data_IF_242907484282
#
_entry.id   IF_242907484282
#
_cell.length_a   1.000
_cell.length_b   1.000
_cell.length_c   1.000
_cell.angle_alpha   90.00
_cell.angle_beta   90.00
_cell.angle_gamma   90.00
#
_symmetry.space_group_name_H-M   'P 1'
#
loop_
_entity.id
_entity.type
_entity.pdbx_description
1 polymer ?
#
# COMPACT_ATOMS: atom_id res chain seq x y z
N UNK A 1 11.45 -25.77 26.65
CA UNK A 1 12.07 -24.58 26.91
C UNK A 1 11.85 -23.53 25.64
N UNK A 2 10.74 -23.31 26.05
CA UNK A 2 9.88 -22.19 24.59
C UNK A 2 10.36 -21.05 24.37
N UNK A 3 11.25 -21.18 23.08
CA UNK A 3 11.62 -19.76 22.68
C UNK A 3 10.79 -18.83 22.05
N UNK A 4 10.20 -17.72 22.75
CA UNK A 4 9.23 -16.77 22.29
C UNK A 4 9.71 -16.23 20.88
N UNK A 5 9.50 -16.56 19.72
CA UNK A 5 10.12 -16.19 18.32
C UNK A 5 8.87 -15.28 17.84
N UNK A 6 8.41 -13.96 18.65
CA UNK A 6 7.36 -12.75 18.17
C UNK A 6 7.80 -11.47 18.59
N UNK A 7 8.34 -10.52 17.85
CA UNK A 7 9.20 -9.52 18.37
C UNK A 7 10.35 -9.09 17.12
N UNK A 8 9.99 -8.78 16.28
CA UNK A 8 10.64 -7.86 15.29
C UNK A 8 9.59 -7.01 14.53
N UNK A 9 8.68 -6.33 15.50
CA UNK A 9 8.09 -4.81 14.97
C UNK A 9 8.62 -4.20 15.80
N UNK A 10 10.07 -4.73 16.24
CA UNK A 10 10.57 -3.54 17.90
C UNK A 10 11.25 -2.46 17.10
N UNK A 11 10.62 -1.60 17.39
CA UNK A 11 11.90 -0.19 17.77
C UNK A 11 11.25 0.92 16.32
N UNK A 12 11.07 0.99 15.34
CA UNK A 12 11.19 2.25 14.34
C UNK A 12 9.54 3.17 14.23
N UNK A 13 9.01 2.29 15.38
CA UNK A 13 7.63 3.63 15.24
C UNK A 13 7.29 4.14 16.42
N UNK A 14 8.04 3.77 17.62
CA UNK A 14 8.23 4.39 18.95
C UNK A 14 8.57 5.78 19.36
N UNK A 15 8.86 6.74 18.21
CA UNK A 15 9.43 7.81 18.62
C UNK A 15 8.20 9.06 18.41
N UNK A 16 7.62 9.38 19.82
CA UNK A 16 7.02 10.71 19.67
C UNK A 16 7.74 11.71 19.84
N UNK A 17 7.34 12.82 19.34
CA UNK A 17 7.67 14.24 19.05
C UNK A 17 8.16 14.35 17.75
N UNK A 18 7.59 15.27 16.96
CA UNK A 18 7.45 15.76 15.33
C UNK A 18 6.65 14.61 14.71
N UNK A 19 5.41 15.52 14.11
CA UNK A 19 5.28 15.14 12.75
C UNK A 19 5.95 15.07 11.66
N UNK A 20 7.07 14.62 11.70
CA UNK A 20 7.99 14.05 10.51
C UNK A 20 7.58 13.28 9.74
N UNK A 21 6.99 13.33 8.57
CA UNK A 21 7.09 12.60 7.70
C UNK A 21 7.27 11.00 7.74
N UNK A 22 5.77 10.50 7.78
CA UNK A 22 6.02 8.81 7.95
C UNK A 22 7.00 8.34 7.57
N UNK A 23 8.30 7.91 7.73
CA UNK A 23 9.27 7.44 6.82
C UNK A 23 8.81 5.73 6.94
N UNK A 24 7.99 5.27 6.25
CA UNK A 24 7.55 3.97 6.02
C UNK A 24 8.71 2.71 5.11
N UNK A 25 9.30 2.41 6.00
CA UNK A 25 10.86 1.93 5.57
C UNK A 25 11.40 2.57 5.06
N UNK A 26 12.31 3.75 5.33
CA UNK A 26 12.98 4.89 5.23
C UNK A 26 12.98 5.30 3.74
N UNK A 27 11.33 5.43 3.37
CA UNK A 27 10.99 6.20 2.38
C UNK A 27 9.95 6.79 2.79
N UNK A 28 9.60 8.23 2.12
CA UNK A 28 8.59 8.83 2.82
C UNK A 28 7.40 8.85 1.39
N UNK A 29 6.16 8.92 1.73
CA UNK A 29 4.73 8.82 0.88
C UNK A 29 5.03 10.63 0.66
N UNK A 30 4.82 10.66 -1.12
CA UNK A 30 4.45 12.01 -1.33
C UNK A 30 5.71 12.93 -1.81
N UNK A 31 7.32 12.16 -1.26
CA UNK A 31 8.35 13.25 -1.43
C UNK A 31 9.48 12.14 -1.86
N UNK A 32 9.79 10.76 -1.33
CA UNK A 32 10.43 10.09 -2.30
C UNK A 32 10.58 10.09 -3.33
N UNK A 33 11.75 10.07 -4.21
CA UNK A 33 12.04 9.99 -5.35
C UNK A 33 12.40 7.79 -5.53
N UNK A 34 11.79 8.22 -7.10
CA UNK A 34 12.10 6.68 -7.16
C UNK A 34 13.78 6.33 -7.36
N UNK A 35 14.91 7.45 -8.00
CA UNK A 35 16.14 7.16 -7.47
C UNK A 35 16.47 6.93 -5.78
N UNK A 36 15.52 7.51 -4.91
CA UNK A 36 15.86 7.00 -3.37
C UNK A 36 15.35 5.61 -3.73
N UNK A 37 14.26 5.53 -3.87
CA UNK A 37 13.62 4.38 -3.57
C UNK A 37 14.25 3.13 -4.15
N UNK A 38 14.85 3.45 -5.32
CA UNK A 38 15.70 2.29 -5.81
C UNK A 38 17.11 1.77 -5.41
N UNK A 39 17.62 3.06 -4.95
CA UNK A 39 19.46 3.22 -3.86
C UNK A 39 18.61 2.39 -2.55
N UNK A 40 17.64 2.44 -1.95
CA UNK A 40 16.85 1.69 -0.32
C UNK A 40 16.69 0.18 -0.76
N UNK A 41 16.27 0.41 -1.62
CA UNK A 41 15.16 -1.21 -2.26
C UNK A 41 15.79 -1.64 -3.80
N UNK A 42 16.95 -2.23 -3.90
CA UNK A 42 17.11 -2.84 -5.32
C UNK A 42 16.24 -3.69 -5.50
N UNK A 43 15.66 -3.32 -7.05
CA UNK A 43 14.69 -3.98 -7.79
C UNK A 43 15.22 -5.32 -7.62
N UNK A 44 14.32 -6.70 -7.17
CA UNK A 44 14.63 -7.79 -7.36
C UNK A 44 14.42 -8.39 -8.94
N UNK A 45 12.72 -7.70 -9.10
CA UNK A 45 12.39 -7.96 -10.79
C UNK A 45 12.37 -6.53 -11.12
N UNK A 46 13.54 -5.55 -12.13
CA UNK A 46 12.89 -5.05 -13.12
C UNK A 46 11.39 -5.85 -14.17
N UNK A 47 10.75 -5.34 -14.30
CA UNK A 47 9.25 -6.03 -15.13
C UNK A 47 10.22 -5.62 -16.22
N UNK A 48 10.85 -6.49 -16.93
CA UNK A 48 11.04 -6.66 -18.31
C UNK A 48 9.73 -7.52 -19.07
N UNK A 49 8.67 -7.17 -18.77
CA UNK A 49 7.79 -8.32 -19.34
C UNK A 49 7.27 -8.04 -20.43
N UNK A 50 8.19 -8.31 -21.46
CA UNK A 50 7.78 -7.36 -23.07
C UNK A 50 6.40 -7.59 -22.84
N UNK A 51 6.14 -6.08 -23.48
CA UNK A 51 4.46 -6.30 -23.64
C UNK A 51 3.81 -5.13 -22.83
N UNK A 52 4.89 -4.76 -21.32
CA UNK A 52 3.85 -3.93 -20.85
C UNK A 52 5.01 -2.17 -21.22
N UNK A 53 4.76 -1.24 -21.20
CA UNK A 53 5.73 0.17 -21.41
C UNK A 53 6.45 0.32 -20.52
N UNK A 54 7.10 0.59 -20.36
CA UNK A 54 8.78 1.22 -19.51
C UNK A 54 8.00 2.12 -18.74
N UNK A 55 6.72 2.79 -19.04
CA UNK A 55 5.90 4.06 -18.45
C UNK A 55 5.25 3.35 -17.22
N UNK A 56 5.21 1.85 -16.98
CA UNK A 56 4.90 1.60 -15.59
C UNK A 56 5.54 2.16 -14.45
N UNK A 57 4.37 3.24 -13.88
CA UNK A 57 5.41 4.08 -12.46
C UNK A 57 4.88 3.42 -11.68
N UNK A 58 5.80 2.49 -11.71
CA UNK A 58 5.47 1.26 -10.28
C UNK A 58 6.60 0.29 -10.38
N UNK A 59 7.29 -0.27 -9.35
CA UNK A 59 7.54 -1.32 -9.55
C UNK A 59 8.39 -1.90 -8.23
N UNK A 60 8.59 -3.43 -8.36
CA UNK A 60 8.65 -4.54 -6.91
C UNK A 60 9.75 -5.06 -6.64
N UNK A 61 9.62 -5.28 -4.93
CA UNK A 61 10.68 -5.21 -4.30
C UNK A 61 10.68 -6.32 -3.86
N UNK A 62 11.46 -7.39 -3.27
CA UNK A 62 11.08 -8.66 -2.57
C UNK A 62 11.09 -8.53 -1.18
N UNK A 63 9.97 -9.34 -0.83
CA UNK A 63 9.47 -9.21 0.76
C UNK A 63 10.84 -9.53 1.31
N UNK A 64 11.98 -10.36 1.20
CA UNK A 64 13.16 -10.33 1.22
C UNK A 64 14.02 -9.05 2.32
N UNK A 65 13.80 -7.97 1.25
CA UNK A 65 14.70 -6.72 1.90
C UNK A 65 13.67 -6.01 2.68
N UNK A 66 12.50 -6.41 3.27
CA UNK A 66 11.72 -5.54 4.41
C UNK A 66 12.10 -7.21 5.25
N UNK A 67 12.35 -6.40 6.54
CA UNK A 67 12.56 -7.06 7.95
C UNK A 67 11.07 -7.51 8.31
N UNK A 68 10.23 -7.86 7.85
CA UNK A 68 8.76 -8.45 8.14
C UNK A 68 8.79 -10.17 7.27
N UNK A 69 8.82 -10.92 8.08
CA UNK A 69 8.26 -12.44 8.09
C UNK A 69 6.99 -12.78 7.07
N UNK A 70 6.82 -13.15 6.15
CA UNK A 70 5.70 -13.63 5.33
C UNK A 70 6.00 -12.72 4.41
N UNK A 71 6.35 -11.23 4.17
CA UNK A 71 6.23 -10.68 2.97
C UNK A 71 6.72 -11.28 2.28
N UNK A 72 5.96 -11.17 0.97
CA UNK A 72 6.11 -11.89 -0.19
C UNK A 72 6.88 -10.63 -0.74
N UNK A 73 6.31 -9.19 -1.19
CA UNK A 73 6.86 -8.42 -2.10
C UNK A 73 6.02 -7.12 -1.20
N UNK A 74 6.67 -5.81 -1.85
CA UNK A 74 6.33 -4.92 -1.65
C UNK A 74 6.19 -4.26 -3.19
N UNK A 75 5.06 -3.68 -3.80
CA UNK A 75 4.91 -3.03 -4.94
C UNK A 75 5.14 -1.12 -4.43
N UNK A 76 6.10 -0.41 -4.93
CA UNK A 76 5.65 0.75 -4.91
C UNK A 76 5.48 1.68 -6.03
N UNK A 77 4.60 2.67 -5.87
CA UNK A 77 3.70 3.46 -7.00
C UNK A 77 4.30 4.98 -7.12
N UNK A 78 4.56 5.37 -8.48
CA UNK A 78 5.13 6.67 -8.39
C UNK A 78 3.74 7.15 -9.02
N UNK A 79 4.19 8.89 -8.82
CA UNK A 79 3.36 9.42 -10.11
C UNK A 79 3.76 10.05 -11.08
N UNK A 80 3.26 11.01 -11.81
CA UNK A 80 4.37 11.26 -13.02
C UNK A 80 5.48 12.36 -12.85
N UNK A 81 5.52 12.85 -11.75
CA UNK A 81 6.86 13.24 -11.16
C UNK A 81 8.19 12.56 -10.91
N UNK A 82 7.43 11.49 -10.84
CA UNK A 82 8.48 9.88 -9.96
C UNK A 82 8.77 9.98 -8.49
N UNK A 83 7.48 10.43 -7.85
CA UNK A 83 7.49 10.81 -6.31
C UNK A 83 6.84 9.72 -6.05
N UNK A 84 6.84 8.59 -4.92
CA UNK A 84 6.46 7.62 -4.46
C UNK A 84 5.26 8.29 -4.10
N UNK A 85 4.48 7.71 -4.36
CA UNK A 85 2.54 8.11 -4.43
C UNK A 85 1.91 6.88 -3.35
N UNK A 86 2.45 5.87 -3.34
CA UNK A 86 1.71 4.51 -2.74
C UNK A 86 2.63 3.60 -2.16
N UNK A 87 2.43 2.34 -1.07
CA UNK A 87 3.14 1.21 -1.38
C UNK A 87 1.83 0.47 -0.78
N UNK A 88 2.53 -0.79 -1.58
CA UNK A 88 1.64 -2.30 -1.66
C UNK A 88 2.16 -3.43 -1.21
N UNK A 89 2.22 -3.88 0.20
CA UNK A 89 2.48 -5.01 0.72
C UNK A 89 1.74 -6.03 0.57
N UNK A 90 2.44 -6.78 0.44
CA UNK A 90 1.23 -8.36 -0.30
C UNK A 90 1.84 -9.85 0.48
N UNK A 91 1.23 -10.07 1.48
CA UNK A 91 1.13 -11.20 2.36
C UNK A 91 0.71 -13.00 1.58
N UNK A 92 1.05 -14.09 2.29
CA UNK A 92 -0.07 -14.65 1.93
C UNK A 92 -1.26 -14.50 2.18
N UNK A 93 -2.21 -15.91 2.32
CA UNK A 93 -3.68 -15.55 2.84
C UNK A 93 -3.53 -15.74 4.81
N UNK A 94 -3.86 -14.91 5.12
CA UNK A 94 -3.73 -15.41 6.70
C UNK A 94 -3.91 -14.46 7.36
N UNK A 95 -5.67 -14.75 7.87
CA UNK A 95 -6.44 -13.85 8.92
C UNK A 95 -5.88 -13.54 9.96
N UNK A 96 -4.41 -14.18 10.70
CA UNK A 96 -3.66 -13.93 11.81
C UNK A 96 -3.07 -12.60 11.34
N UNK A 97 -2.12 -12.79 10.43
CA UNK A 97 -1.47 -11.63 9.95
C UNK A 97 -2.46 -9.75 9.57
N UNK A 98 -3.81 -10.47 9.07
CA UNK A 98 -4.70 -9.49 9.24
C UNK A 98 -5.07 -8.75 10.40
N UNK A 99 -5.58 -9.88 11.04
CA UNK A 99 -6.07 -9.11 12.88
C UNK A 99 -4.54 -8.55 13.61
N UNK A 100 -3.30 -8.88 13.45
CA UNK A 100 -2.22 -8.40 13.68
C UNK A 100 -1.78 -7.17 13.35
N UNK A 101 -2.01 -6.79 11.92
CA UNK A 101 -1.70 -5.59 11.13
C UNK A 101 -2.81 -4.55 11.53
N UNK A 102 -4.42 -4.75 11.60
CA UNK A 102 -5.38 -4.26 12.47
C UNK A 102 -5.21 -3.67 13.45
N UNK A 103 -4.92 -4.70 14.62
CA UNK A 103 -4.45 -4.09 15.54
C UNK A 103 -3.36 -3.23 16.27
N UNK A 104 -2.57 -3.28 15.05
CA UNK A 104 -1.66 -2.95 14.94
C UNK A 104 -1.17 -0.78 14.50
N UNK A 105 -2.27 -1.08 13.52
CA UNK A 105 -2.83 0.63 12.99
C UNK A 105 -3.89 0.98 13.27
N UNK A 106 -4.77 0.67 14.49
CA UNK A 106 -5.69 0.81 15.55
C UNK A 106 -5.22 1.29 16.08
N UNK A 107 -3.66 1.35 16.63
CA UNK A 107 -3.08 2.35 17.91
C UNK A 107 -2.70 3.70 17.24
N UNK A 108 -2.13 3.51 15.96
CA UNK A 108 -1.25 4.80 15.58
C UNK A 108 -1.99 5.29 14.59
N UNK A 109 -3.42 4.73 13.74
CA UNK A 109 -3.98 5.89 12.91
C UNK A 109 -5.74 5.57 13.22
N UNK A 110 -5.99 6.82 13.20
CA UNK A 110 -7.41 6.94 13.37
C UNK A 110 -7.60 6.20 12.52
N UNK A 111 -8.97 4.71 12.68
CA UNK A 111 -9.72 4.00 11.45
C UNK A 111 -10.85 4.98 11.15
N UNK A 112 -11.07 5.37 9.82
CA UNK A 112 -11.85 5.53 9.52
C UNK A 112 -13.14 4.75 9.67
N UNK A 113 -14.40 6.08 10.30
CA UNK A 113 -15.81 5.32 10.26
C UNK A 113 -16.85 4.51 9.43
N UNK A 114 -16.32 3.09 8.54
CA UNK A 114 -16.75 2.84 7.33
C UNK A 114 -17.73 1.73 8.09
N UNK A 115 -18.71 1.19 7.81
CA UNK A 115 -19.35 0.12 8.00
C UNK A 115 -18.31 -1.01 8.30
N UNK A 116 -18.31 -2.24 9.17
CA UNK A 116 -17.57 -3.69 9.25
C UNK A 116 -18.01 -4.17 7.27
N UNK A 117 -17.19 -4.10 6.45
CA UNK A 117 -17.47 -4.80 5.49
C UNK A 117 -16.75 -6.36 5.33
N UNK A 118 -17.88 -7.60 5.45
CA UNK A 118 -17.67 -8.86 5.94
C UNK A 118 -18.88 -9.18 4.50
N UNK A 119 -18.08 -9.86 3.26
CA UNK A 119 -18.74 -10.54 2.12
C UNK A 119 -18.68 -11.76 2.65
N UNK A 120 -19.25 -12.68 2.33
CA UNK A 120 -19.77 -14.34 2.08
C UNK A 120 -20.20 -14.53 0.45
N UNK A 121 -19.94 -15.57 -0.09
CA UNK A 121 -18.93 -16.92 0.33
C UNK A 121 -17.66 -16.55 0.20
N UNK A 122 -17.27 -15.65 -0.34
CA UNK A 122 -15.53 -15.09 -0.51
C UNK A 122 -15.24 -14.46 0.76
N UNK A 123 -14.64 -14.60 1.98
CA UNK A 123 -14.61 -13.96 2.83
C UNK A 123 -13.82 -12.92 2.70
N UNK A 124 -14.22 -11.35 2.72
CA UNK A 124 -13.57 -10.09 2.62
C UNK A 124 -13.77 -9.76 3.88
N UNK A 125 -12.61 -9.01 4.58
CA UNK A 125 -12.23 -8.32 5.84
C UNK A 125 -11.79 -7.20 5.09
N UNK A 126 -12.00 -6.04 5.25
CA UNK A 126 -11.40 -4.52 5.62
C UNK A 126 -11.45 -3.54 6.50
N UNK A 127 -10.38 -3.13 6.47
CA UNK A 127 -10.26 -1.85 7.81
C UNK A 127 -9.57 -0.81 6.81
N UNK A 128 -9.76 0.05 7.17
CA UNK A 128 -9.72 2.11 6.53
C UNK A 128 -8.82 2.69 7.90
N UNK A 129 -7.89 3.22 7.39
CA UNK A 129 -7.44 4.09 8.93
C UNK A 129 -6.93 5.24 7.72
N UNK A 130 -6.69 6.32 8.08
CA UNK A 130 -6.42 7.74 7.60
C UNK A 130 -5.74 8.86 8.86
N UNK A 131 -4.65 9.66 8.48
CA UNK A 131 -4.55 10.66 9.00
C UNK A 131 -4.24 11.92 8.08
N UNK A 132 -3.54 12.82 9.14
CA UNK A 132 -3.38 13.56 7.88
C UNK A 132 -2.99 14.24 6.36
N UNK A 133 -2.32 12.79 6.45
CA UNK A 133 -1.35 12.93 5.13
C UNK A 133 -1.25 11.37 4.19
N UNK A 134 -1.75 10.62 5.17
CA UNK A 134 -1.94 9.10 4.73
C UNK A 134 -3.13 8.38 4.66
N UNK A 135 -3.47 7.99 4.06
CA UNK A 135 -4.98 6.88 3.97
C UNK A 135 -3.88 5.71 3.45
N UNK A 136 -4.34 4.54 4.42
CA UNK A 136 -3.93 3.20 4.90
C UNK A 136 -5.47 1.87 4.31
N UNK A 137 -5.25 1.07 3.60
CA UNK A 137 -6.26 0.23 3.36
C UNK A 137 -5.44 -1.06 3.52
N UNK A 138 -6.15 -2.14 4.55
CA UNK A 138 -6.00 -3.44 5.02
C UNK A 138 -7.02 -4.42 4.71
N UNK A 139 -6.62 -5.54 3.50
CA UNK A 139 -7.42 -6.04 2.94
C UNK A 139 -7.32 -7.46 3.32
N UNK A 140 -8.30 -8.58 3.48
CA UNK A 140 -7.40 -10.26 3.41
C UNK A 140 -9.01 -10.36 2.43
N UNK A 141 -8.50 -11.30 2.29
CA UNK A 141 -9.43 -11.83 1.17
C UNK A 141 -9.02 -13.57 0.83
N UNK A 142 -9.57 -14.62 0.36
CA UNK A 142 -9.22 -15.88 -0.23
C UNK A 142 -7.60 -15.28 -1.16
N UNK A 143 -7.35 -14.38 -1.55
CA UNK A 143 -5.97 -14.10 -3.00
C UNK A 143 -4.84 -13.83 -1.62
N UNK A 144 -4.83 -12.92 -0.48
CA UNK A 144 -3.91 -12.77 -0.04
C UNK A 144 -4.34 -12.09 1.20
N UNK A 145 -3.55 -11.39 2.37
CA UNK A 145 -3.96 -10.40 3.06
C UNK A 145 -2.91 -9.31 2.32
N UNK A 146 -3.36 -8.20 2.16
CA UNK A 146 -2.95 -6.76 1.36
C UNK A 146 -3.00 -5.51 2.36
N UNK A 147 -2.03 -4.76 2.50
CA UNK A 147 -1.69 -3.38 3.09
C UNK A 147 -1.14 -2.41 2.29
N UNK A 148 -2.08 -1.52 2.35
CA UNK A 148 -1.54 -0.51 0.90
C UNK A 148 -1.53 1.08 1.96
N UNK A 149 -0.26 1.84 1.92
CA UNK A 149 -0.44 3.15 2.39
C UNK A 149 0.25 3.88 1.22
N UNK A 150 -1.10 5.29 1.11
CA UNK A 150 -0.93 6.02 -0.23
C UNK A 150 -0.99 7.28 0.99
N UNK A 151 -0.27 8.17 -0.33
CA UNK A 151 -0.64 9.63 0.04
C UNK A 151 -1.80 10.49 -0.35
N UNK A 152 -2.32 11.01 0.75
CA UNK A 152 -3.80 11.74 0.17
C UNK A 152 -3.50 12.68 -1.35
N UNK A 153 -2.39 13.24 -1.29
CA UNK A 153 -2.29 13.90 -2.43
C UNK A 153 -2.40 13.30 -4.00
N UNK A 154 -1.31 11.91 -3.85
CA UNK A 154 -1.58 11.44 -4.85
C UNK A 154 -2.78 10.71 -4.85
N UNK A 155 -3.53 9.95 -3.78
CA UNK A 155 -5.09 9.12 -4.03
C UNK A 155 -6.13 10.45 -4.74
N UNK A 156 -6.08 11.95 -4.51
CA UNK A 156 -7.14 12.68 -4.90
C UNK A 156 -6.60 12.97 -6.29
N UNK A 157 -5.46 13.24 -6.57
CA UNK A 157 -4.91 13.13 -7.79
C UNK A 157 -5.22 11.67 -8.90
N UNK A 158 -5.33 10.57 -8.61
CA UNK A 158 -5.63 9.24 -8.91
C UNK A 158 -7.36 9.47 -9.10
N UNK A 159 -7.82 9.78 -7.84
CA UNK A 159 -9.35 9.93 -8.05
C UNK A 159 -9.99 10.96 -9.28
N UNK A 160 -9.44 11.88 -9.29
CA UNK A 160 -9.51 12.67 -10.06
C UNK A 160 -9.41 12.32 -11.81
N UNK A 161 -8.21 11.78 -11.87
CA UNK A 161 -8.29 11.08 -13.47
C UNK A 161 -9.45 10.04 -13.50
N UNK A 162 -9.44 9.28 -12.63
CA UNK A 162 -10.65 8.70 -13.08
C UNK A 162 -11.84 8.96 -13.15
N UNK A 163 -12.30 10.19 -12.35
CA UNK A 163 -13.80 10.93 -12.69
C UNK A 163 -13.63 11.55 -14.26
N UNK A 164 -12.46 11.91 -14.50
CA UNK A 164 -12.49 12.84 -15.92
C UNK A 164 -12.44 11.19 -17.08
N UNK A 165 -12.17 10.40 -16.75
CA UNK A 165 -11.79 8.84 -17.64
C UNK A 165 -13.17 9.11 -17.50
N UNK A 166 -14.26 8.60 -16.63
CA UNK A 166 -15.43 8.31 -16.72
C UNK A 166 -16.75 9.28 -17.12
N UNK A 167 -15.94 10.30 -16.83
CA UNK A 167 -16.56 11.72 -17.88
C UNK A 167 -17.10 11.41 -19.39
N UNK A 168 -15.13 11.22 -19.48
CA UNK A 168 -15.16 11.15 -21.27
C UNK A 168 -15.79 9.68 -21.90
N UNK A 169 -15.76 8.60 -21.09
CA UNK A 169 -16.57 7.71 -21.33
C UNK A 169 -17.72 7.80 -21.45
N UNK A 170 -18.53 8.72 -20.37
CA UNK A 170 -20.36 8.97 -20.74
C UNK A 170 -20.54 9.40 -21.68
N UNK A 171 -19.41 10.37 -22.17
CA UNK A 171 -19.64 11.45 -23.41
C UNK A 171 -19.81 10.82 -24.70
N UNK A 172 -19.16 9.83 -24.99
CA UNK A 172 -18.97 9.06 -26.07
C UNK A 172 -20.66 8.97 -26.89
N UNK A 173 -20.56 9.28 -27.74
CA UNK A 173 -22.13 8.59 -28.32
C UNK A 173 -22.39 6.85 -28.10
N UNK A 174 -23.62 6.56 -28.20
CA UNK A 174 -23.77 5.22 -28.06
C UNK A 174 -23.88 5.08 -29.32
N UNK A 175 -23.02 3.92 -29.75
CA UNK A 175 -23.03 3.47 -30.99
C UNK A 175 -25.03 3.20 -31.30
N UNK A 176 -25.98 3.05 -31.81
CA UNK A 176 -26.95 2.89 -32.15
C UNK A 176 -26.93 1.50 -32.76
N UNK A 177 -27.50 0.90 -32.31
CA UNK A 177 -28.11 -0.92 -32.57
C UNK A 177 -28.13 -1.30 -34.39
#
# INVERSE_FOLDING_TARGET
MNIIKTGALLLCLLSPLAQAETTLFGLTLGKSTRQEAEQTYPPQYKNTASGLPDSWNYYRVDGKQFNEPLLKYATLYFDDAQTLGSILFTFPISLEKYKALEEQLSRQYPRLNTAPFVSEPLRLDKAEFQNDTTYIRLDYSDYGTYLDFTDLKYRAAAQKRLAEKKALEANKPKKEP
#
